data_IF_314317719653
#
_entry.id   IF_314317719653
#
_cell.length_a   1.000
_cell.length_b   1.000
_cell.length_c   1.000
_cell.angle_alpha   90.00
_cell.angle_beta   90.00
_cell.angle_gamma   90.00
#
_symmetry.space_group_name_H-M   'P 1'
#
loop_
_entity.id
_entity.type
_entity.pdbx_description
1 polymer ?
#
# COMPACT_ATOMS: atom_id res chain seq x y z
N UNK A 1 -17.97 -2.36 -13.66
CA UNK A 1 -16.90 -1.11 -12.94
C UNK A 1 -16.62 -1.50 -11.38
N UNK A 2 -15.52 -2.10 -11.10
CA UNK A 2 -15.38 -2.73 -10.03
C UNK A 2 -14.91 -1.41 -9.04
N UNK A 3 -15.67 -1.15 -8.04
CA UNK A 3 -15.04 -0.21 -6.91
C UNK A 3 -14.05 -0.22 -6.12
N UNK A 4 -12.82 -0.68 -6.59
CA UNK A 4 -11.54 -1.02 -5.89
C UNK A 4 -11.97 -2.17 -5.09
N UNK A 5 -12.60 -3.16 -5.28
CA UNK A 5 -12.98 -4.30 -4.30
C UNK A 5 -11.78 -5.37 -4.91
N UNK A 6 -10.82 -5.63 -3.97
CA UNK A 6 -10.22 -6.83 -4.10
C UNK A 6 -10.54 -7.89 -3.45
N UNK A 7 -10.79 -9.02 -4.04
CA UNK A 7 -11.34 -10.07 -3.43
C UNK A 7 -10.13 -10.67 -3.66
N UNK A 8 -10.37 -12.31 -2.46
CA UNK A 8 -8.94 -13.48 -2.67
C UNK A 8 -9.39 -13.73 -4.03
N UNK A 9 -8.53 -14.22 -4.67
CA UNK A 9 -8.56 -14.98 -5.64
C UNK A 9 -9.06 -16.71 -5.47
N UNK A 10 -9.70 -17.32 -6.41
CA UNK A 10 -10.04 -18.74 -6.10
C UNK A 10 -8.58 -19.42 -5.95
N UNK A 11 -8.97 -20.80 -5.18
CA UNK A 11 -7.67 -21.71 -4.94
C UNK A 11 -7.06 -22.26 -6.39
N UNK A 12 -5.78 -22.01 -5.74
CA UNK A 12 -4.62 -22.45 -7.26
C UNK A 12 -4.33 -21.15 -8.03
N UNK A 13 -4.97 -20.25 -7.65
CA UNK A 13 -4.75 -19.12 -8.59
C UNK A 13 -3.41 -18.89 -8.36
N UNK A 14 -2.23 -19.09 -9.60
CA UNK A 14 -1.10 -18.27 -9.68
C UNK A 14 -1.13 -17.06 -8.77
N UNK A 15 -0.57 -16.42 -7.91
CA UNK A 15 0.22 -15.00 -7.75
C UNK A 15 1.03 -14.94 -8.87
N UNK A 16 1.09 -13.15 -9.25
CA UNK A 16 1.91 -12.53 -10.59
C UNK A 16 2.28 -11.89 -9.72
N UNK A 17 3.74 -11.59 -8.72
CA UNK A 17 4.08 -10.71 -8.31
C UNK A 17 3.82 -10.13 -7.06
N UNK A 18 4.52 -8.71 -6.51
CA UNK A 18 4.48 -8.33 -6.20
C UNK A 18 3.94 -6.46 -6.13
N UNK A 19 2.47 -6.36 -5.85
CA UNK A 19 2.55 -5.01 -5.48
C UNK A 19 2.38 -4.05 -4.20
N UNK A 20 3.25 -2.68 -3.87
CA UNK A 20 3.02 -2.23 -2.98
C UNK A 20 2.16 -0.95 -3.02
N UNK A 21 1.47 -0.82 -1.62
CA UNK A 21 0.15 -0.16 -1.68
C UNK A 21 0.57 0.35 0.10
N UNK A 22 -0.10 1.99 -0.06
CA UNK A 22 -0.15 2.22 1.32
C UNK A 22 -1.41 1.72 1.86
N UNK A 23 -1.80 1.54 3.10
CA UNK A 23 -2.86 0.82 3.95
C UNK A 23 -2.96 2.22 5.09
N UNK A 24 -4.76 2.76 4.36
CA UNK A 24 -4.87 4.36 4.93
C UNK A 24 -5.73 3.62 6.13
N UNK A 25 -6.05 2.80 6.42
CA UNK A 25 -7.21 2.07 7.29
C UNK A 25 -7.43 1.12 7.42
N UNK A 26 -8.38 0.65 8.36
CA UNK A 26 -9.05 -0.83 7.77
C UNK A 26 -10.26 -0.66 8.47
N UNK A 27 -11.37 -1.56 8.07
CA UNK A 27 -12.89 -1.11 8.49
C UNK A 27 -12.92 -3.08 9.04
N UNK A 28 -13.90 -3.16 10.26
CA UNK A 28 -14.24 -4.19 10.76
C UNK A 28 -15.61 -4.89 10.46
N UNK A 29 -16.03 -5.71 10.00
CA UNK A 29 -17.39 -5.96 9.07
C UNK A 29 -17.18 -7.45 8.68
N UNK A 30 -18.42 -8.04 9.33
CA UNK A 30 -19.02 -9.33 9.70
C UNK A 30 -19.50 -9.86 8.68
N UNK A 31 -19.88 -9.04 7.74
CA UNK A 31 -20.46 -9.48 6.34
C UNK A 31 -19.50 -9.64 5.32
N UNK A 32 -18.08 -9.16 5.75
CA UNK A 32 -17.10 -9.05 4.47
C UNK A 32 -16.36 -10.52 4.86
N UNK A 33 -15.53 -11.72 3.97
CA UNK A 33 -15.34 -12.76 4.38
C UNK A 33 -13.52 -12.52 4.72
N UNK A 34 -13.34 -13.09 6.52
CA UNK A 34 -12.90 -13.15 7.12
C UNK A 34 -12.81 -11.54 8.29
N UNK A 35 -14.04 -11.25 8.21
CA UNK A 35 -14.37 -10.09 9.35
C UNK A 35 -13.88 -8.29 9.04
N UNK A 36 -13.66 -8.16 7.56
CA UNK A 36 -13.22 -7.34 7.35
C UNK A 36 -12.04 -6.80 6.17
N UNK A 37 -12.18 -5.79 5.69
CA UNK A 37 -11.33 -5.12 4.84
C UNK A 37 -10.23 -4.04 5.04
N UNK A 38 -8.63 -4.23 4.32
CA UNK A 38 -8.11 -2.71 4.37
C UNK A 38 -8.53 -1.84 3.60
N UNK A 39 -8.29 -0.43 3.55
CA UNK A 39 -9.00 0.34 3.01
C UNK A 39 -7.16 1.05 2.61
N UNK A 40 -6.88 0.56 0.90
CA UNK A 40 -5.64 0.70 0.45
C UNK A 40 -5.44 2.04 -0.73
N UNK A 41 -4.18 3.38 -0.42
CA UNK A 41 -4.22 4.32 -1.54
C UNK A 41 -3.40 3.74 -2.42
N UNK A 42 -3.86 3.87 -4.10
CA UNK A 42 -2.72 2.59 -5.05
C UNK A 42 -2.55 4.43 -6.12
N UNK A 43 -1.12 3.66 -6.45
CA UNK A 43 -0.32 5.08 -7.13
C UNK A 43 -0.60 4.99 -8.46
N UNK A 44 -1.80 4.59 -8.91
CA UNK A 44 -2.27 4.19 -10.31
C UNK A 44 -2.98 5.47 -10.86
N UNK A 45 -3.44 6.81 -9.73
CA UNK A 45 -4.32 7.73 -10.41
C UNK A 45 -5.93 7.92 -9.77
N UNK A 46 -6.44 8.93 -9.61
CA UNK A 46 -7.98 8.96 -9.30
C UNK A 46 -9.21 8.40 -10.02
N UNK A 47 -8.73 7.89 -11.83
CA UNK A 47 -9.52 6.64 -12.37
C UNK A 47 -9.46 5.24 -11.90
N UNK A 48 -8.64 4.55 -11.10
CA UNK A 48 -8.58 3.18 -10.55
C UNK A 48 -9.53 3.23 -9.39
N UNK A 49 -9.89 2.16 -8.92
CA UNK A 49 -11.11 1.81 -7.94
C UNK A 49 -11.76 2.52 -7.86
N UNK A 50 -11.90 3.45 -6.61
CA UNK A 50 -12.59 4.84 -5.90
C UNK A 50 -11.80 5.77 -5.56
N UNK A 51 -11.90 6.56 -6.71
CA UNK A 51 -10.89 7.65 -6.61
C UNK A 51 -9.72 7.47 -6.46
N UNK A 52 -8.98 6.28 -7.17
CA UNK A 52 -7.77 5.58 -6.19
C UNK A 52 -7.50 5.31 -5.31
N UNK A 53 -8.53 4.59 -4.59
CA UNK A 53 -8.79 4.09 -3.52
C UNK A 53 -8.74 2.26 -3.59
N UNK A 54 -8.61 1.22 -3.17
CA UNK A 54 -9.28 -0.03 -2.99
C UNK A 54 -9.49 -0.63 -1.51
N UNK A 55 -10.20 -1.68 -1.16
CA UNK A 55 -10.63 -2.11 -0.54
C UNK A 55 -10.08 -3.63 -0.11
N UNK A 56 -9.23 -4.88 0.34
CA UNK A 56 -8.54 -5.65 -0.19
C UNK A 56 -9.13 -6.33 1.26
N UNK A 57 -9.99 -6.89 0.94
CA UNK A 57 -10.39 -8.67 2.16
C UNK A 57 -9.84 -8.82 3.49
N UNK A 58 -9.41 -8.91 4.15
CA UNK A 58 -8.54 -9.33 5.42
C UNK A 58 -8.21 -11.27 4.99
N UNK A 59 -9.28 -12.00 4.40
CA UNK A 59 -9.19 -13.28 3.69
C UNK A 59 -8.07 -13.28 2.59
N UNK A 60 -7.61 -12.09 1.74
CA UNK A 60 -6.87 -11.70 0.77
C UNK A 60 -6.01 -12.09 1.72
N UNK A 61 -5.39 -11.62 2.17
CA UNK A 61 -3.74 -11.10 3.10
C UNK A 61 -3.69 -12.72 4.10
N UNK A 62 -4.64 -13.01 4.40
CA UNK A 62 -4.27 -14.39 5.02
C UNK A 62 -4.42 -15.64 4.07
N UNK A 63 -4.75 -15.61 2.75
CA UNK A 63 -4.29 -16.47 1.74
C UNK A 63 -3.04 -16.27 0.80
N UNK A 64 -2.62 -15.13 1.06
CA UNK A 64 -1.55 -14.60 0.18
C UNK A 64 -0.63 -14.31 0.43
N UNK A 65 -0.45 -14.18 1.98
CA UNK A 65 1.19 -13.97 2.62
C UNK A 65 1.33 -12.38 2.47
N UNK A 66 0.29 -11.24 2.81
CA UNK A 66 1.01 -9.91 2.38
C UNK A 66 2.09 -9.67 3.57
N UNK A 67 3.02 -8.88 3.47
CA UNK A 67 3.52 -8.56 4.18
C UNK A 67 3.32 -6.60 4.57
N UNK A 68 3.01 -6.79 6.12
CA UNK A 68 2.69 -5.27 6.43
C UNK A 68 3.60 -4.31 7.39
N UNK A 69 4.23 -3.06 6.43
CA UNK A 69 5.18 -2.60 7.68
C UNK A 69 4.65 -0.91 7.83
N UNK A 70 5.19 -1.08 9.19
CA UNK A 70 4.72 0.44 9.38
C UNK A 70 5.77 1.25 9.55
N UNK A 71 5.09 2.14 9.16
CA UNK A 71 5.55 3.89 8.75
C UNK A 71 6.09 4.42 10.14
N UNK A 72 6.04 4.03 11.39
CA UNK A 72 6.43 5.24 12.34
C UNK A 72 7.38 5.46 12.69
N UNK A 73 8.44 5.23 11.57
CA UNK A 73 10.23 5.36 11.91
C UNK A 73 10.33 6.22 10.69
N UNK A 74 9.38 6.64 10.02
CA UNK A 74 9.35 7.22 8.79
C UNK A 74 8.63 8.98 9.13
N UNK A 75 9.33 9.83 10.43
CA UNK A 75 9.35 11.32 10.78
C UNK A 75 9.13 11.60 9.26
N UNK A 76 7.65 12.58 9.17
CA UNK A 76 7.99 13.40 7.94
C UNK A 76 8.95 14.46 7.92
N UNK A 77 9.42 14.73 6.95
CA UNK A 77 10.52 15.18 6.38
C UNK A 77 10.24 17.10 6.93
N UNK A 78 11.02 17.73 7.82
CA UNK A 78 10.55 19.00 7.72
C UNK A 78 10.83 19.85 6.65
N UNK A 79 10.56 21.04 6.40
CA UNK A 79 10.53 21.80 4.95
C UNK A 79 11.83 22.02 4.26
N UNK A 80 12.30 21.56 3.67
CA UNK A 80 13.71 21.36 2.83
C UNK A 80 14.39 20.83 3.91
N UNK A 81 14.24 19.61 4.31
CA UNK A 81 14.77 18.73 4.54
C UNK A 81 14.66 17.06 3.80
N UNK A 82 15.65 17.03 3.11
CA UNK A 82 15.95 15.68 1.49
C UNK A 82 15.90 14.75 2.81
N UNK A 83 14.42 13.75 1.53
CA UNK A 83 14.44 12.32 2.70
C UNK A 83 15.49 11.29 2.34
N UNK A 84 15.96 11.51 3.38
CA UNK A 84 16.82 9.95 3.28
C UNK A 84 16.48 8.45 2.70
N UNK A 85 15.84 8.69 2.02
CA UNK A 85 15.20 7.36 1.09
C UNK A 85 16.34 6.33 1.87
N UNK A 86 17.28 5.67 1.71
CA UNK A 86 18.05 5.10 1.78
C UNK A 86 17.98 4.38 3.50
N UNK A 87 18.00 5.42 4.36
CA UNK A 87 17.52 4.84 5.85
C UNK A 87 16.31 4.51 5.41
N UNK A 88 14.86 5.05 4.84
CA UNK A 88 14.05 4.49 4.88
C UNK A 88 13.70 3.35 4.35
N UNK A 89 14.77 2.94 2.68
CA UNK A 89 14.99 1.80 2.47
C UNK A 89 14.94 0.42 3.69
N UNK A 90 16.05 1.20 4.42
CA UNK A 90 17.34 0.04 5.62
C UNK A 90 16.19 -0.53 6.29
N UNK A 91 15.32 0.34 6.64
CA UNK A 91 14.48 0.71 8.03
C UNK A 91 13.07 -1.01 7.71
N UNK A 92 12.65 -0.92 6.45
CA UNK A 92 12.48 -2.38 6.09
C UNK A 92 12.96 -3.64 5.75
N UNK A 93 14.24 -3.79 5.76
CA UNK A 93 15.07 -4.61 5.86
C UNK A 93 14.97 -5.42 4.16
N UNK A 94 14.51 -4.54 3.32
CA UNK A 94 13.98 -5.02 2.30
C UNK A 94 15.43 -5.16 0.85
N UNK A 95 16.15 -6.44 0.84
CA UNK A 95 16.96 -6.95 0.12
C UNK A 95 16.85 -6.62 -1.71
N UNK A 96 15.25 -7.26 -1.83
CA UNK A 96 15.19 -6.90 -3.37
C UNK A 96 14.86 -5.63 -3.85
N UNK A 97 15.59 -5.89 -5.29
CA UNK A 97 15.95 -4.32 -5.99
C UNK A 97 14.71 -3.73 -6.53
N UNK A 98 13.88 -4.66 -6.91
CA UNK A 98 12.64 -3.78 -7.66
C UNK A 98 11.69 -3.74 -6.76
N UNK A 99 11.71 -3.88 -5.51
CA UNK A 99 10.97 -3.65 -4.29
C UNK A 99 11.30 -2.23 -3.83
N UNK A 100 12.59 -2.29 -3.33
CA UNK A 100 13.25 -0.85 -3.36
C UNK A 100 13.22 0.12 -4.67
N UNK A 101 13.33 -0.14 -5.54
CA UNK A 101 12.88 1.10 -7.01
C UNK A 101 11.14 1.34 -6.61
N UNK A 102 10.45 0.09 -5.93
CA UNK A 102 9.13 0.59 -5.97
C UNK A 102 8.89 1.57 -4.77
N UNK A 103 9.58 1.37 -3.38
CA UNK A 103 9.20 1.66 -2.55
C UNK A 103 9.52 3.67 -3.02
N UNK A 104 10.61 3.37 -3.64
CA UNK A 104 11.67 4.83 -3.70
C UNK A 104 10.24 5.76 -4.78
N UNK A 105 9.66 5.50 -5.94
CA UNK A 105 8.49 5.90 -6.91
C UNK A 105 7.41 6.56 -5.48
N UNK A 106 7.04 5.24 -4.71
CA UNK A 106 5.93 5.44 -3.55
C UNK A 106 6.17 6.72 -3.05
N UNK A 107 7.20 6.69 -2.22
CA UNK A 107 8.02 7.78 -1.38
C UNK A 107 7.74 9.05 -2.22
N UNK A 108 8.23 9.34 -3.22
CA UNK A 108 8.07 9.94 -4.08
C UNK A 108 6.48 10.59 -4.14
N UNK A 109 5.77 9.93 -4.54
CA UNK A 109 4.78 10.39 -4.99
C UNK A 109 3.58 10.59 -3.56
N UNK A 110 3.91 10.06 -2.54
CA UNK A 110 3.29 10.56 -1.38
C UNK A 110 3.85 12.09 -1.10
N UNK A 111 4.93 12.11 -1.30
CA UNK A 111 5.57 13.36 -0.88
C UNK A 111 5.03 14.68 -1.35
N UNK A 112 4.94 14.40 -3.15
CA UNK A 112 4.68 15.49 -3.84
C UNK A 112 2.58 15.56 -3.87
N UNK A 113 2.27 14.63 -3.29
CA UNK A 113 1.09 15.15 -2.65
C UNK A 113 0.46 15.61 -1.26
N UNK A 114 1.51 15.63 -0.08
CA UNK A 114 1.50 16.51 1.12
C UNK A 114 2.02 17.75 0.53
N UNK A 115 3.18 18.41 -0.15
CA UNK A 115 3.58 19.53 -0.60
C UNK A 115 2.40 20.58 -1.49
N UNK A 116 1.84 19.62 -2.23
CA UNK A 116 0.62 20.40 -2.99
C UNK A 116 -0.41 20.98 -2.28
N UNK A 117 -0.25 20.52 -0.73
CA UNK A 117 -2.00 21.12 -0.42
C UNK A 117 -1.30 22.06 0.65
N UNK A 118 -0.45 22.31 0.53
CA UNK A 118 0.01 23.86 1.56
C UNK A 118 0.28 25.03 0.97
#
# INVERSE_FOLDING_TARGET
>A
NTRGVIQAAPPNTKVLGWHMVFMSGMIFDQNVPDGGYYILKNSWGGWWGDKGYGYLSFEYCRRHSCFVASMNELRSPSEGEEVDLEKALKCFEINDKRMRDHLRRYIKSLMYHFTAHF
#
